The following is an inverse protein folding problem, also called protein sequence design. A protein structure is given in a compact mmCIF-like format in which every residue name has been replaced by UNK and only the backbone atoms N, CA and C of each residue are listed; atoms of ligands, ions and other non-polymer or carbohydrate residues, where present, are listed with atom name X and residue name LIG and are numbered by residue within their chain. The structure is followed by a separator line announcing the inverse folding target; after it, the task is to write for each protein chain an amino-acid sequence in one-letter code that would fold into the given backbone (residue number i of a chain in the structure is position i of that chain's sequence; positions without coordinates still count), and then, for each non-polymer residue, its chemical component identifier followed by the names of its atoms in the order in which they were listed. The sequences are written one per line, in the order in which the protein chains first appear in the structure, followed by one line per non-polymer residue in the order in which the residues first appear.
data_IF_379995527230
#
_entry.id   IF_379995527230
#
_cell.length_a   1.000
_cell.length_b   1.000
_cell.length_c   1.000
_cell.angle_alpha   90.00
_cell.angle_beta   90.00
_cell.angle_gamma   90.00
#
_symmetry.space_group_name_H-M   'P 1'
#
loop_
_entity.id
_entity.type
_entity.pdbx_description
1 polymer ?
#
# COMPACT_ATOMS: atom_id res chain seq x y z
N UNK A 1 -36.16 -50.64 -2.42
CA UNK A 1 -35.70 -50.44 -2.59
C UNK A 1 -35.68 -48.75 -2.75
N UNK A 2 -34.34 -47.76 -1.53
CA UNK A 2 -34.74 -46.35 -1.04
C UNK A 2 -34.78 -45.74 -2.42
N UNK A 3 -35.38 -44.50 -2.28
CA UNK A 3 -35.95 -43.43 -2.88
C UNK A 3 -34.68 -42.13 -2.89
N UNK A 4 -34.83 -41.09 -3.70
CA UNK A 4 -33.80 -40.05 -3.91
C UNK A 4 -34.13 -38.90 -2.55
N UNK A 5 -33.36 -38.82 -1.80
CA UNK A 5 -33.76 -37.83 -0.93
C UNK A 5 -33.46 -36.50 -1.26
N UNK A 6 -34.18 -35.40 -0.90
CA UNK A 6 -33.78 -34.14 -1.41
C UNK A 6 -33.99 -33.21 -0.45
N UNK A 7 -32.59 -33.00 0.06
CA UNK A 7 -32.57 -31.91 1.33
C UNK A 7 -33.03 -30.44 0.93
N UNK A 8 -34.19 -30.17 1.87
CA UNK A 8 -35.05 -29.14 1.52
C UNK A 8 -34.01 -27.39 1.79
N UNK A 9 -34.43 -26.55 0.53
CA UNK A 9 -34.92 -24.96 0.75
C UNK A 9 -35.34 -24.59 1.97
N UNK A 10 -34.92 -23.62 3.01
CA UNK A 10 -34.82 -22.82 3.37
C UNK A 10 -34.96 -21.32 2.97
N UNK A 11 -35.53 -20.63 2.47
CA UNK A 11 -35.56 -19.49 2.49
C UNK A 11 -35.89 -18.99 4.11
N UNK A 12 -34.91 -18.02 4.49
CA UNK A 12 -35.67 -17.28 5.19
C UNK A 12 -34.87 -16.05 5.31
N UNK A 13 -35.25 -15.08 4.70
CA UNK A 13 -35.06 -13.87 4.74
C UNK A 13 -35.22 -12.53 6.37
N UNK A 14 -33.81 -12.68 6.47
CA UNK A 14 -33.58 -11.78 7.51
C UNK A 14 -32.44 -10.37 7.20
N UNK A 15 -33.30 -9.74 7.13
CA UNK A 15 -32.75 -7.87 6.73
C UNK A 15 -31.67 -7.64 8.03
N UNK A 16 -30.94 -8.07 8.35
CA UNK A 16 -29.71 -7.42 9.60
C UNK A 16 -29.17 -6.23 8.48
N UNK A 17 -29.44 -4.83 9.63
CA UNK A 17 -28.63 -4.06 9.17
C UNK A 17 -27.02 -4.65 9.58
N UNK A 18 -26.29 -4.64 8.86
CA UNK A 18 -24.61 -4.94 8.83
C UNK A 18 -24.26 -3.59 9.42
N UNK A 19 -23.82 -3.65 10.52
CA UNK A 19 -23.03 -2.47 10.87
C UNK A 19 -21.50 -2.42 10.37
N UNK A 20 -21.46 -1.08 9.92
CA UNK A 20 -20.28 -0.69 8.82
C UNK A 20 -19.11 -0.99 9.72
N UNK A 21 -18.82 -1.77 9.78
CA UNK A 21 -17.34 -2.72 10.06
C UNK A 21 -16.08 -1.57 9.33
N UNK A 22 -15.24 -1.04 9.83
CA UNK A 22 -14.28 -0.67 9.03
C UNK A 22 -13.75 -1.62 8.28
N UNK A 23 -13.90 -2.01 7.02
CA UNK A 23 -13.05 -2.92 6.10
C UNK A 23 -11.47 -3.24 6.61
N UNK A 24 -11.63 -4.19 7.23
CA UNK A 24 -10.61 -4.70 8.02
C UNK A 24 -9.54 -5.23 6.64
N UNK A 25 -8.54 -4.68 6.76
CA UNK A 25 -7.13 -4.93 5.54
C UNK A 25 -6.45 -6.52 5.55
N UNK A 26 -7.78 -7.58 5.98
CA UNK A 26 -7.28 -8.96 5.68
C UNK A 26 -7.55 -9.78 5.05
N UNK A 27 -8.52 -9.10 3.80
CA UNK A 27 -9.09 -10.43 2.40
C UNK A 27 -8.22 -9.83 1.07
N UNK A 28 -7.56 -9.03 1.44
CA UNK A 28 -6.47 -9.38 0.05
C UNK A 28 -5.66 -10.47 0.20
N UNK A 29 -5.50 -10.64 -1.15
CA UNK A 29 -4.28 -12.04 -1.30
C UNK A 29 -3.08 -11.73 -1.10
N UNK A 30 -2.25 -12.60 -0.66
CA UNK A 30 -0.97 -12.04 -0.40
C UNK A 30 -0.13 -11.52 -2.02
N UNK A 31 0.42 -10.71 -1.88
CA UNK A 31 1.24 -10.52 -3.51
C UNK A 31 2.81 -10.72 -2.99
N UNK A 32 3.47 -11.81 -3.76
CA UNK A 32 4.89 -11.92 -3.70
C UNK A 32 5.69 -10.37 -4.51
N UNK A 33 7.14 -10.51 -4.17
CA UNK A 33 8.19 -9.63 -4.76
C UNK A 33 8.19 -9.57 -6.00
N UNK A 34 7.98 -11.22 -6.62
CA UNK A 34 8.25 -11.51 -7.76
C UNK A 34 7.13 -10.80 -8.91
N UNK A 35 5.87 -10.39 -8.52
CA UNK A 35 4.82 -9.42 -9.11
C UNK A 35 5.47 -8.08 -8.96
N UNK A 36 6.01 -8.10 -10.59
CA UNK A 36 6.93 -7.10 -10.59
C UNK A 36 6.64 -5.46 -10.20
N UNK A 37 7.42 -4.66 -10.34
CA UNK A 37 7.55 -2.97 -9.50
C UNK A 37 8.37 -3.18 -7.91
N UNK A 38 8.16 -1.49 -7.53
CA UNK A 38 9.22 -1.01 -7.01
C UNK A 38 8.13 -0.24 -5.69
N UNK A 39 8.31 -0.45 -4.33
CA UNK A 39 7.28 0.17 -3.25
C UNK A 39 8.42 1.79 -3.71
N UNK A 40 7.10 2.61 -4.08
CA UNK A 40 7.96 3.98 -4.06
C UNK A 40 7.02 5.24 -3.16
N UNK A 41 7.58 6.03 -3.12
CA UNK A 41 6.52 7.48 -2.11
C UNK A 41 6.17 8.38 -3.68
N UNK A 42 5.05 8.72 -3.70
CA UNK A 42 4.72 9.65 -4.77
C UNK A 42 4.44 10.59 -4.37
N UNK A 43 4.67 11.84 -4.39
CA UNK A 43 4.22 13.26 -4.59
C UNK A 43 3.69 13.76 -5.40
N UNK A 44 2.20 13.44 -5.68
CA UNK A 44 0.70 14.26 -6.43
C UNK A 44 1.37 15.64 -6.56
N UNK A 45 0.55 16.15 -7.82
CA UNK A 45 0.63 17.50 -7.45
C UNK A 45 -0.38 18.20 -7.12
N UNK A 46 -1.60 17.51 -6.78
CA UNK A 46 -2.58 17.83 -5.87
C UNK A 46 -1.63 18.16 -4.31
N UNK A 47 -0.45 17.80 -3.97
CA UNK A 47 0.14 17.97 -2.74
C UNK A 47 -0.08 16.83 -1.82
N UNK A 48 -1.08 15.30 -2.15
CA UNK A 48 -0.85 14.16 -1.49
C UNK A 48 0.74 13.73 -1.43
N UNK A 49 0.65 12.69 -0.34
CA UNK A 49 1.98 11.57 -0.45
C UNK A 49 1.03 10.45 -0.35
N UNK A 50 2.05 9.40 -1.41
CA UNK A 50 1.03 8.14 -1.93
C UNK A 50 2.42 7.15 -1.77
N UNK A 51 2.46 6.37 -0.74
CA UNK A 51 2.84 5.07 -0.82
C UNK A 51 2.03 3.65 -1.83
N UNK A 52 2.79 3.01 -2.65
CA UNK A 52 2.34 2.28 -3.52
C UNK A 52 3.39 1.12 -4.04
N UNK A 53 3.08 -0.11 -4.49
CA UNK A 53 3.71 -0.43 -5.60
C UNK A 53 3.64 -0.47 -6.94
N UNK A 54 4.47 0.80 -7.34
CA UNK A 54 4.63 1.11 -8.77
C UNK A 54 5.17 -0.16 -9.87
N UNK A 55 4.27 0.01 -10.88
CA UNK A 55 4.99 -0.25 -12.16
C UNK A 55 4.84 0.37 -13.35
N UNK A 56 5.84 0.49 -14.00
CA UNK A 56 5.27 1.21 -15.67
C UNK A 56 4.40 0.66 -16.14
N UNK A 57 3.43 1.69 -16.81
CA UNK A 57 2.10 0.83 -17.63
C UNK A 57 1.62 2.26 -19.11
N UNK A 58 0.97 1.51 -19.61
CA UNK A 58 0.29 2.70 -20.46
C UNK A 58 -1.31 2.58 -20.13
N UNK A 59 -1.54 3.94 -20.01
CA UNK A 59 -3.07 4.50 -20.31
C UNK A 59 -3.77 3.72 -21.31
N UNK A 60 -4.95 4.05 -21.70
CA UNK A 60 -5.97 3.54 -22.44
C UNK A 60 -5.81 4.04 -23.84
N UNK A 61 -5.47 5.15 -23.86
CA UNK A 61 -4.87 5.59 -25.08
C UNK A 61 -2.93 5.54 -26.09
N UNK A 62 -2.90 4.74 -24.66
CA UNK A 62 -1.32 4.20 -25.17
C UNK A 62 -0.13 5.08 -24.66
N UNK A 63 -0.42 6.14 -23.64
CA UNK A 63 0.37 7.09 -23.56
C UNK A 63 1.29 6.45 -22.25
N UNK A 64 2.30 6.69 -21.64
CA UNK A 64 3.27 5.82 -20.61
C UNK A 64 2.69 6.32 -19.22
N UNK A 65 2.15 5.48 -18.62
CA UNK A 65 1.36 5.77 -17.19
C UNK A 65 1.97 4.88 -16.17
N UNK A 66 1.77 5.06 -15.12
CA UNK A 66 2.03 4.46 -14.12
C UNK A 66 0.80 3.70 -13.28
N UNK A 67 1.37 2.09 -12.91
CA UNK A 67 0.80 1.75 -12.09
C UNK A 67 0.57 1.38 -10.94
N UNK A 68 -0.20 1.82 -9.97
CA UNK A 68 -0.04 1.92 -8.15
C UNK A 68 -0.83 0.75 -8.11
N UNK A 69 -0.14 -0.48 -7.32
CA UNK A 69 -0.75 -1.49 -6.64
C UNK A 69 -1.09 -1.47 -4.96
N UNK A 70 -2.07 -1.40 -4.41
CA UNK A 70 -2.53 -1.14 -3.07
C UNK A 70 -2.32 -0.06 -2.47
N UNK A 71 -2.54 1.29 -3.53
CA UNK A 71 -2.03 2.52 -3.03
C UNK A 71 -2.29 3.25 -1.38
N UNK A 72 -1.98 3.47 -0.54
CA UNK A 72 -2.23 3.92 0.62
C UNK A 72 -1.57 5.67 0.98
N UNK A 73 -2.67 6.29 0.93
CA UNK A 73 -2.01 8.16 1.38
C UNK A 73 -1.45 7.91 2.67
N UNK A 74 0.03 8.60 2.66
CA UNK A 74 0.83 9.07 3.68
C UNK A 74 0.52 9.95 4.80
N UNK A 75 0.19 10.31 5.70
CA UNK A 75 0.07 11.35 6.71
C UNK A 75 0.74 11.24 7.88
N UNK A 76 0.91 12.63 8.44
CA UNK A 76 2.11 12.77 9.31
C UNK A 76 1.03 12.17 10.40
N UNK A 77 1.92 11.66 11.59
CA UNK A 77 0.83 11.19 12.60
C UNK A 77 1.23 12.43 13.87
N UNK A 78 -0.01 13.21 14.09
CA UNK A 78 -0.36 14.23 14.85
C UNK A 78 -0.05 13.58 16.20
N UNK A 79 0.48 14.61 17.40
CA UNK A 79 1.06 14.43 18.40
C UNK A 79 -0.09 13.78 19.38
N UNK A 80 -1.18 14.39 19.17
CA UNK A 80 -2.54 14.03 19.70
C UNK A 80 -2.96 12.66 19.73
N UNK A 81 -2.60 11.63 18.54
CA UNK A 81 -3.10 10.27 18.05
C UNK A 81 -1.68 9.58 19.28
N UNK A 82 -0.77 10.22 19.62
CA UNK A 82 0.13 9.08 20.40
C UNK A 82 -0.52 8.76 21.74
N UNK A 83 -1.34 9.30 22.49
CA UNK A 83 -1.54 9.01 24.03
C UNK A 83 -2.56 7.97 23.68
N UNK A 84 -2.34 7.18 22.71
CA UNK A 84 -3.57 5.74 22.73
C UNK A 84 -2.62 5.20 22.79
N UNK A 85 -1.39 5.01 22.24
CA UNK A 85 -0.38 3.90 21.67
C UNK A 85 0.46 3.14 23.19
N UNK A 86 0.32 3.83 23.89
CA UNK A 86 0.67 3.27 25.19
C UNK A 86 0.38 1.56 26.17
N UNK A 87 -0.56 1.52 25.39
CA UNK A 87 -1.09 0.45 25.59
C UNK A 87 -1.07 -0.88 24.41
N UNK A 88 0.19 -1.38 23.88
CA UNK A 88 0.76 -2.60 23.27
C UNK A 88 1.50 -2.56 22.25
N UNK A 89 2.89 -3.05 22.30
CA UNK A 89 4.02 -3.11 21.64
C UNK A 89 3.37 -2.89 20.15
N UNK A 90 3.97 -2.20 19.73
CA UNK A 90 4.59 -1.58 18.48
C UNK A 90 4.95 0.16 18.63
N UNK A 91 5.95 0.22 18.37
CA UNK A 91 6.82 1.55 18.43
C UNK A 91 6.16 2.37 17.26
N UNK A 92 5.13 2.99 17.44
CA UNK A 92 4.24 3.60 16.29
C UNK A 92 5.30 4.36 15.06
N UNK A 93 4.76 3.59 14.25
CA UNK A 93 5.17 4.14 12.58
C UNK A 93 4.94 5.85 12.92
N UNK A 94 5.82 6.25 12.41
CA UNK A 94 5.68 8.20 12.95
C UNK A 94 4.26 8.92 11.58
N UNK A 95 3.86 7.47 11.06
CA UNK A 95 2.92 8.32 9.80
C UNK A 95 1.75 7.28 10.32
N UNK A 96 0.76 7.88 9.68
CA UNK A 96 -1.05 7.43 9.74
C UNK A 96 -1.02 6.77 8.26
N UNK A 97 -1.63 5.50 7.60
CA UNK A 97 -1.54 5.25 6.40
C UNK A 97 -3.17 5.23 6.42
N UNK A 98 -4.17 5.54 4.86
CA UNK A 98 -4.84 5.14 5.05
C UNK A 98 -5.47 5.20 3.63
N UNK A 99 -6.32 4.47 3.29
CA UNK A 99 -6.89 4.00 1.61
C UNK A 99 -6.98 5.03 0.85
N UNK A 100 -5.81 4.92 -0.10
CA UNK A 100 -6.05 6.60 -0.74
C UNK A 100 -7.04 6.35 -1.85
N UNK A 101 -7.74 7.36 -2.22
CA UNK A 101 -9.22 7.37 -2.19
C UNK A 101 -10.40 6.93 -1.44
N UNK A 102 -10.13 6.50 -0.36
CA UNK A 102 -11.61 6.31 0.48
C UNK A 102 -12.51 6.56 0.17
N UNK A 103 -13.75 6.22 0.35
CA UNK A 103 -14.99 6.81 -0.34
C UNK A 103 -15.37 6.99 -1.55
N UNK A 104 -14.37 7.46 -2.51
CA UNK A 104 -14.77 7.09 -4.23
C UNK A 104 -14.64 6.03 -4.69
N UNK A 105 -14.07 4.96 -4.74
CA UNK A 105 -13.54 3.81 -4.90
C UNK A 105 -13.33 2.81 -4.65
N UNK A 106 -13.74 1.56 -5.23
CA UNK A 106 -13.63 0.14 -4.76
C UNK A 106 -12.34 -0.16 -4.68
N UNK A 107 -11.46 0.43 -5.86
CA UNK A 107 -10.46 -0.31 -6.92
C UNK A 107 -9.17 -0.12 -5.85
N UNK A 108 -8.51 -1.09 -6.01
CA UNK A 108 -7.18 -1.46 -5.01
C UNK A 108 -6.15 -1.23 -5.69
N UNK A 109 -6.25 -0.90 -6.91
CA UNK A 109 -5.49 -0.57 -7.81
C UNK A 109 -5.64 0.37 -8.82
N UNK A 110 -4.83 1.16 -9.29
CA UNK A 110 -5.07 2.65 -10.20
C UNK A 110 -4.07 2.96 -11.39
N UNK A 111 -4.12 3.14 -12.39
CA UNK A 111 -3.86 3.75 -13.45
C UNK A 111 -3.50 5.35 -13.17
N UNK A 112 -2.16 5.56 -12.98
CA UNK A 112 -1.79 7.12 -12.62
C UNK A 112 -1.46 7.65 -13.72
N UNK A 113 -1.81 8.86 -14.48
CA UNK A 113 -0.86 9.44 -15.61
C UNK A 113 0.46 10.15 -15.19
N UNK A 114 1.30 10.26 -15.52
CA UNK A 114 2.57 10.54 -15.19
C UNK A 114 2.60 12.35 -15.08
N UNK A 115 1.47 12.97 -15.49
CA UNK A 115 1.43 14.41 -15.49
C UNK A 115 0.84 14.61 -14.21
N UNK A 116 0.10 13.93 -13.03
CA UNK A 116 -0.33 13.89 -12.21
C UNK A 116 0.50 13.54 -11.23
N UNK A 117 1.97 13.27 -11.15
CA UNK A 117 3.06 12.98 -10.14
C UNK A 117 3.83 13.92 -10.25
N UNK A 118 4.20 14.68 -9.69
CA UNK A 118 5.16 15.89 -9.25
C UNK A 118 6.66 14.98 -8.95
N UNK A 119 6.73 14.55 -7.80
CA UNK A 119 7.98 13.72 -7.34
C UNK A 119 8.03 12.41 -7.03
N UNK A 120 8.66 11.02 -7.59
CA UNK A 120 9.24 9.88 -6.80
C UNK A 120 10.21 9.47 -6.22
N UNK A 121 9.99 9.47 -4.84
CA UNK A 121 11.00 8.88 -3.43
C UNK A 121 11.51 7.73 -3.08
N UNK A 122 12.44 7.58 -2.47
CA UNK A 122 12.48 6.48 -1.85
C UNK A 122 12.31 6.09 -0.51
N UNK A 123 11.28 5.45 0.07
CA UNK A 123 10.63 5.51 1.38
C UNK A 123 11.17 5.02 2.24
N UNK A 124 11.55 5.28 3.19
CA UNK A 124 12.13 4.97 4.57
C UNK A 124 11.76 3.60 4.68
N UNK A 125 13.01 2.60 5.34
CA UNK A 125 12.92 1.26 5.54
C UNK A 125 11.20 0.50 6.57
N UNK A 126 11.14 1.88 7.63
CA UNK A 126 10.20 1.69 8.41
C UNK A 126 8.98 1.56 7.97
N UNK A 127 8.82 2.97 7.02
CA UNK A 127 7.35 3.08 6.16
C UNK A 127 7.20 1.97 5.11
N UNK A 128 8.24 1.29 4.25
CA UNK A 128 8.10 -0.04 3.73
C UNK A 128 7.46 -1.16 4.23
N UNK A 129 7.82 -0.80 6.30
CA UNK A 129 7.46 -2.80 6.86
C UNK A 129 6.01 -1.98 7.05
N UNK A 130 5.49 -0.91 7.38
CA UNK A 130 4.33 -0.85 7.91
C UNK A 130 3.08 -1.20 6.57
N UNK A 131 3.80 -0.55 5.45
CA UNK A 131 2.83 -0.43 3.89
C UNK A 131 2.43 -1.86 4.22
N UNK A 132 3.55 -3.03 4.07
CA UNK A 132 3.97 -4.13 3.26
C UNK A 132 2.77 -4.70 4.21
N UNK A 133 2.90 -5.16 5.44
CA UNK A 133 2.03 -5.04 6.34
C UNK A 133 1.07 -4.94 6.11
N UNK A 134 0.31 -3.63 5.97
CA UNK A 134 -0.74 -3.43 6.00
C UNK A 134 -1.70 -3.65 4.73
N UNK A 135 -0.99 -3.59 4.01
CA UNK A 135 -1.39 -4.28 2.30
C UNK A 135 -1.56 -5.76 2.25
N UNK A 136 -0.96 -6.49 3.13
CA UNK A 136 -0.44 -8.25 2.66
C UNK A 136 0.63 -7.97 1.73
N UNK A 137 1.73 -7.58 1.47
CA UNK A 137 2.47 -7.33 0.48
C UNK A 137 4.02 -8.24 1.11
N UNK A 138 4.69 -9.10 0.11
CA UNK A 138 5.79 -9.49 0.76
C UNK A 138 7.05 -8.31 0.47
N UNK A 139 7.28 -8.12 1.77
CA UNK A 139 8.51 -6.81 2.21
C UNK A 139 9.91 -7.08 1.81
N UNK A 140 10.37 -5.88 0.49
CA UNK A 140 11.56 -6.05 -0.08
C UNK A 140 12.34 -6.35 1.52
N UNK A 141 13.61 -7.51 0.95
CA UNK A 141 14.93 -7.16 1.79
C UNK A 141 15.42 -6.17 2.13
N UNK A 142 15.55 -5.66 3.12
CA UNK A 142 16.75 -4.52 4.03
C UNK A 142 17.98 -4.66 3.27
N UNK A 143 18.51 -3.92 2.19
CA UNK A 143 19.66 -3.68 1.96
C UNK A 143 20.86 -4.08 3.22
N UNK A 144 21.40 -5.36 3.09
CA UNK A 144 22.70 -5.34 3.97
C UNK A 144 23.22 -4.37 4.25
N UNK A 145 23.84 -4.31 5.48
CA UNK A 145 25.55 -3.31 6.01
C UNK A 145 25.65 -3.02 4.83
N UNK A 146 26.56 -4.47 3.98
CA UNK A 146 27.47 -4.12 3.06
C UNK A 146 27.44 -3.20 2.02
N UNK A 147 25.78 -3.48 1.54
CA UNK A 147 24.89 -3.14 0.18
C UNK A 147 25.05 -1.76 0.62
N UNK A 148 24.60 -1.15 2.07
CA UNK A 148 24.46 0.16 2.19
C UNK A 148 25.64 0.60 2.73
N UNK A 149 26.79 0.14 2.84
CA UNK A 149 28.41 0.72 2.54
C UNK A 149 28.42 0.72 1.02
N UNK A 150 28.13 0.02 0.28
CA UNK A 150 28.74 0.38 -1.32
C UNK A 150 27.82 1.15 -1.31
N UNK A 151 26.70 1.61 -1.39
CA UNK A 151 25.67 2.44 -1.90
C UNK A 151 26.32 3.74 -1.65
N UNK A 152 26.47 4.12 -0.28
CA UNK A 152 27.26 5.39 -0.06
C UNK A 152 28.41 6.22 -0.49
N UNK A 153 29.55 4.63 -0.33
CA UNK A 153 30.65 5.10 -1.09
C UNK A 153 30.72 5.56 -2.38
N UNK A 154 29.24 4.92 -3.14
CA UNK A 154 29.25 5.45 -5.16
C UNK A 154 28.56 6.64 -4.81
N UNK A 155 27.43 6.49 -4.11
CA UNK A 155 26.90 8.20 -3.70
C UNK A 155 27.64 9.02 -3.21
N UNK A 156 28.55 9.00 -2.75
CA UNK A 156 29.90 10.12 -2.24
C UNK A 156 31.08 10.38 -3.20
N UNK A 157 31.47 9.28 -4.40
CA UNK A 157 31.55 9.18 -5.46
C UNK A 157 31.09 9.86 -6.87
N UNK A 158 30.36 9.72 -6.80
CA UNK A 158 29.58 10.56 -7.22
C UNK A 158 29.17 12.12 -7.39
N UNK A 159 28.93 12.10 -6.08
CA UNK A 159 29.39 13.85 -5.74
C UNK A 159 30.47 14.78 -5.84
N UNK A 160 31.42 13.76 -5.70
CA UNK A 160 32.80 14.97 -5.95
C UNK A 160 32.73 14.88 -7.22
N UNK A 161 32.33 13.93 -8.74
CA UNK A 161 32.53 13.53 -10.24
C UNK A 161 31.60 15.22 -10.39
N UNK A 162 30.54 15.24 -9.83
CA UNK A 162 29.73 16.43 -10.67
C UNK A 162 30.40 17.55 -10.38
#
# INVERSE_FOLDING_TARGET
MPGPVVNGVRQNGSVNPVPQQPAAAEDAPFLPLLAEGTIKLLLLCSGQLVIARLRNTTDRDGAPAYQLLRPLEVQPKRAIDADEAAAGANASSGWLLSPFLAGLTSQSNLVLFKGAVASILDPEPRLIQAYTTRTNQECPPSDTPVERLKRAFQEFTDSIEA
#
